data_IF_445172574070
#
_entry.id   IF_445172574070
#
_cell.length_a   1.000
_cell.length_b   1.000
_cell.length_c   1.000
_cell.angle_alpha   90.00
_cell.angle_beta   90.00
_cell.angle_gamma   90.00
#
_symmetry.space_group_name_H-M   'P 1'
#
loop_
_entity.id
_entity.type
_entity.pdbx_description
1 polymer ?
#
# COMPACT_ATOMS: atom_id res chain seq x y z
N UNK A 1 -11.97 -57.57 11.38
CA UNK A 1 -12.14 -56.50 9.94
C UNK A 1 -11.10 -55.69 10.34
N UNK A 2 -10.03 -55.16 10.25
CA UNK A 2 -9.20 -54.63 10.71
C UNK A 2 -9.22 -53.51 9.70
N UNK A 3 -9.41 -52.35 10.05
CA UNK A 3 -9.43 -51.13 8.60
C UNK A 3 -8.06 -50.91 8.76
N UNK A 4 -6.82 -50.88 7.45
CA UNK A 4 -6.14 -50.63 7.38
C UNK A 4 -5.74 -48.75 7.07
N UNK A 5 -5.21 -48.40 7.74
CA UNK A 5 -4.66 -47.25 7.37
C UNK A 5 -4.04 -46.77 6.13
N UNK A 6 -4.78 -45.76 5.33
CA UNK A 6 -4.11 -44.91 4.08
C UNK A 6 -2.79 -44.71 4.87
N UNK A 7 -1.46 -44.47 4.22
CA UNK A 7 -0.63 -43.60 4.49
C UNK A 7 -0.58 -42.88 4.03
N UNK A 8 -0.59 -41.76 4.06
CA UNK A 8 -0.32 -39.89 3.92
C UNK A 8 1.25 -39.80 3.12
N UNK A 9 1.01 -40.26 1.58
CA UNK A 9 2.48 -39.68 0.80
C UNK A 9 2.73 -38.63 0.82
N UNK A 10 4.17 -38.44 1.96
CA UNK A 10 4.73 -36.79 1.73
C UNK A 10 4.86 -36.72 -0.11
N UNK A 11 3.77 -36.00 -0.35
CA UNK A 11 4.48 -36.10 -1.80
C UNK A 11 5.12 -34.32 -1.72
N UNK A 12 5.99 -34.09 -1.96
CA UNK A 12 6.61 -32.85 -2.05
C UNK A 12 6.02 -32.14 -2.85
N UNK A 13 5.69 -30.93 -2.67
CA UNK A 13 4.95 -30.15 -3.75
C UNK A 13 5.93 -29.96 -4.69
N UNK A 14 5.99 -29.88 -5.97
CA UNK A 14 6.72 -30.18 -7.09
C UNK A 14 6.89 -28.50 -7.87
N UNK A 15 6.04 -27.44 -7.28
CA UNK A 15 6.17 -26.46 -7.18
C UNK A 15 6.70 -25.09 -6.28
N UNK A 16 7.41 -24.86 -5.73
CA UNK A 16 7.58 -23.64 -4.96
C UNK A 16 7.55 -22.70 -5.83
N UNK A 17 6.87 -21.25 -6.20
CA UNK A 17 6.76 -20.40 -6.79
C UNK A 17 8.22 -19.73 -6.29
N UNK A 18 8.88 -19.04 -7.85
CA UNK A 18 9.94 -18.22 -7.28
C UNK A 18 9.78 -17.03 -6.95
N UNK A 19 10.16 -17.33 -4.90
CA UNK A 19 9.96 -16.37 -4.58
C UNK A 19 11.03 -15.46 -4.45
N UNK A 20 10.97 -14.04 -4.92
CA UNK A 20 12.13 -12.31 -4.87
C UNK A 20 12.32 -12.94 -3.02
N UNK A 21 11.80 -13.44 -2.35
CA UNK A 21 12.68 -13.37 -0.63
C UNK A 21 12.11 -14.69 -0.35
N UNK A 22 12.76 -16.08 -0.51
CA UNK A 22 11.83 -17.09 -0.23
C UNK A 22 12.47 -17.49 1.02
N UNK A 23 13.10 -16.25 1.99
CA UNK A 23 12.98 -16.72 3.81
C UNK A 23 12.01 -15.78 4.04
N UNK A 24 11.11 -14.83 3.38
CA UNK A 24 9.83 -14.03 3.76
C UNK A 24 8.90 -15.33 3.40
N UNK A 25 8.98 -15.86 2.24
CA UNK A 25 7.67 -15.95 1.88
C UNK A 25 7.65 -17.86 3.17
N UNK A 26 8.90 -17.98 3.15
CA UNK A 26 9.21 -19.90 3.84
C UNK A 26 8.04 -19.01 5.72
N UNK A 27 8.87 -17.86 6.18
CA UNK A 27 8.14 -17.02 7.61
C UNK A 27 6.66 -17.37 7.10
N UNK A 28 6.49 -16.43 6.48
CA UNK A 28 4.86 -16.44 6.30
C UNK A 28 4.43 -17.74 6.23
N UNK A 29 4.51 -18.65 5.68
CA UNK A 29 3.89 -19.83 5.61
C UNK A 29 3.86 -20.74 6.21
N UNK A 30 4.97 -20.56 7.26
CA UNK A 30 5.11 -21.14 8.70
C UNK A 30 4.09 -20.47 9.69
N UNK A 31 4.30 -19.34 9.60
CA UNK A 31 2.98 -18.30 10.29
C UNK A 31 1.33 -18.71 10.13
N UNK A 32 1.40 -19.04 9.09
CA UNK A 32 -0.17 -19.44 8.32
C UNK A 32 -0.30 -20.96 8.38
N UNK A 33 0.48 -21.93 8.87
CA UNK A 33 0.46 -23.48 9.20
C UNK A 33 0.45 -23.25 10.42
N UNK A 34 0.38 -22.14 11.78
CA UNK A 34 0.15 -22.28 13.02
C UNK A 34 -0.92 -21.76 13.70
N UNK A 35 -1.43 -20.38 12.91
CA UNK A 35 -2.69 -19.76 13.08
C UNK A 35 -2.95 -18.98 12.21
N UNK A 36 -4.26 -18.63 12.02
CA UNK A 36 -4.88 -17.18 11.64
C UNK A 36 -3.99 -15.90 11.86
N UNK A 37 -3.43 -15.53 10.11
CA UNK A 37 -2.68 -14.08 10.31
C UNK A 37 -4.02 -13.21 10.22
N UNK A 38 -4.41 -12.21 10.89
CA UNK A 38 -4.70 -11.24 10.57
C UNK A 38 -4.02 -10.06 9.95
N UNK A 39 -4.92 -9.82 8.66
CA UNK A 39 -4.83 -8.29 7.55
C UNK A 39 -5.27 -6.94 8.20
N UNK A 40 -4.61 -5.96 7.97
CA UNK A 40 -5.28 -5.21 8.60
C UNK A 40 -6.44 -4.50 7.79
N UNK A 41 -7.14 -3.23 8.20
CA UNK A 41 -8.57 -2.50 8.31
C UNK A 41 -8.18 -1.63 6.75
N UNK A 42 -9.17 -1.04 6.13
CA UNK A 42 -9.52 -0.26 5.62
C UNK A 42 -9.03 1.12 5.87
N UNK A 43 -7.77 1.51 4.97
CA UNK A 43 -6.85 2.66 4.93
C UNK A 43 -7.60 3.98 4.98
N UNK A 44 -8.34 3.90 3.98
CA UNK A 44 -9.61 5.07 3.15
C UNK A 44 -10.22 5.38 4.97
N UNK A 45 -11.35 4.88 4.81
CA UNK A 45 -11.74 5.19 6.12
C UNK A 45 -11.13 5.75 7.66
N UNK A 46 -10.03 4.88 7.75
CA UNK A 46 -9.02 5.52 8.87
C UNK A 46 -8.85 7.39 8.51
N UNK A 47 -8.03 7.13 7.09
CA UNK A 47 -7.72 9.09 6.68
C UNK A 47 -9.22 9.83 6.79
N UNK A 48 -10.04 9.59 6.21
CA UNK A 48 -11.34 10.34 6.51
C UNK A 48 -11.85 10.71 8.02
N UNK A 49 -11.38 9.93 8.92
CA UNK A 49 -11.39 10.32 10.13
C UNK A 49 -10.40 11.64 10.53
N UNK A 50 -9.48 12.32 9.59
CA UNK A 50 -8.53 12.90 9.88
C UNK A 50 -9.43 14.11 9.19
N UNK A 51 -9.93 14.39 8.70
CA UNK A 51 -10.52 15.31 7.63
C UNK A 51 -9.85 16.40 7.33
N UNK A 52 -9.13 15.99 6.35
CA UNK A 52 -8.01 16.34 5.77
C UNK A 52 -8.56 17.25 4.58
N UNK A 53 -7.77 18.19 4.34
CA UNK A 53 -7.94 19.34 3.45
C UNK A 53 -7.26 19.42 2.39
N UNK A 54 -7.82 20.37 1.08
CA UNK A 54 -6.29 20.49 0.34
C UNK A 54 -5.32 20.37 0.47
N UNK A 55 -5.05 21.17 1.38
CA UNK A 55 -3.07 21.72 1.70
C UNK A 55 -2.51 20.42 2.22
N UNK A 56 -3.61 19.74 3.01
CA UNK A 56 -2.81 18.37 3.77
C UNK A 56 -2.27 17.64 2.70
N UNK A 57 -2.98 17.12 1.37
CA UNK A 57 -2.82 16.59 0.23
C UNK A 57 -1.55 16.71 -0.42
N UNK A 58 -1.49 18.11 -0.84
CA UNK A 58 -0.58 19.17 -1.37
C UNK A 58 0.96 19.16 -0.45
N UNK A 59 1.01 19.50 0.71
CA UNK A 59 2.18 19.18 1.74
C UNK A 59 2.93 20.41 1.03
N UNK A 60 4.53 20.58 0.87
CA UNK A 60 5.49 21.18 -0.18
C UNK A 60 5.71 20.29 -0.99
N UNK A 61 5.76 19.69 -1.49
CA UNK A 61 6.52 19.25 -2.69
C UNK A 61 5.27 18.85 -3.90
N UNK A 62 4.29 19.49 -3.38
CA UNK A 62 3.00 19.20 -4.51
C UNK A 62 2.10 21.03 -4.00
N UNK A 63 2.91 21.67 -3.63
CA UNK A 63 2.06 23.04 -3.37
C UNK A 63 1.18 23.78 -4.45
N UNK A 64 1.73 23.24 -5.58
CA UNK A 64 1.37 24.28 -6.75
C UNK A 64 0.60 23.54 -7.83
N UNK A 65 -0.14 22.04 -7.37
CA UNK A 65 -0.43 21.02 -7.76
C UNK A 65 0.18 20.08 -8.79
N UNK A 66 1.08 20.03 -8.44
CA UNK A 66 2.20 19.03 -9.54
C UNK A 66 3.38 18.83 -8.75
N UNK A 67 4.02 17.47 -9.21
CA UNK A 67 5.50 17.60 -8.29
C UNK A 67 6.54 18.18 -8.63
N UNK A 68 6.77 18.76 -7.44
CA UNK A 68 7.75 20.05 -7.54
C UNK A 68 9.42 18.84 -7.83
N UNK A 69 9.33 18.11 -7.64
CA UNK A 69 10.67 17.15 -7.75
C UNK A 69 10.99 16.23 -8.93
N UNK A 70 10.20 16.08 -9.68
CA UNK A 70 10.10 15.61 -10.79
C UNK A 70 11.48 16.23 -11.74
N UNK A 71 11.40 14.93 -12.85
CA UNK A 71 12.33 15.59 -14.02
C UNK A 71 11.47 16.24 -14.70
N UNK A 72 11.44 17.61 -15.49
CA UNK A 72 10.62 17.65 -16.31
C UNK A 72 11.67 16.95 -17.93
N UNK A 73 10.57 17.20 -18.69
CA UNK A 73 10.95 16.10 -19.91
C UNK A 73 9.68 16.63 -21.01
N UNK A 74 9.94 15.57 -22.24
CA UNK A 74 9.01 15.93 -23.09
C UNK A 74 7.55 15.69 -22.69
N UNK A 75 6.18 16.55 -22.73
CA UNK A 75 5.27 16.52 -22.30
C UNK A 75 4.66 16.94 -20.26
N UNK A 76 5.78 18.24 -20.27
CA UNK A 76 5.45 19.13 -19.17
C UNK A 76 5.40 19.95 -19.30
N UNK A 77 4.07 20.39 -19.42
CA UNK A 77 3.56 21.61 -19.81
C UNK A 77 2.84 22.37 -18.54
N UNK A 78 3.09 21.40 -17.57
CA UNK A 78 2.99 22.25 -16.39
C UNK A 78 3.16 23.91 -15.67
N UNK A 79 4.71 23.64 -16.92
CA UNK A 79 5.65 25.13 -16.70
C UNK A 79 4.37 26.33 -17.55
N UNK A 80 3.97 25.91 -18.16
CA UNK A 80 3.10 27.33 -19.22
C UNK A 80 1.28 26.78 -18.89
N UNK A 81 1.08 25.70 -18.10
CA UNK A 81 -0.80 25.50 -17.56
C UNK A 81 -0.55 26.33 -15.89
N UNK A 82 -1.31 27.50 -15.95
CA UNK A 82 -1.60 28.26 -14.45
C UNK A 82 -2.21 27.74 -13.77
N UNK A 83 -2.65 26.56 -14.11
CA UNK A 83 -3.99 25.57 -13.50
C UNK A 83 -3.63 24.67 -12.71
N UNK A 84 -3.71 24.82 -11.06
CA UNK A 84 -3.24 24.40 -10.10
C UNK A 84 -4.00 22.98 -10.11
N UNK A 85 -3.64 21.70 -10.53
CA UNK A 85 -4.80 20.57 -10.13
C UNK A 85 -5.06 19.99 -8.97
N UNK A 86 -5.99 19.51 -8.76
CA UNK A 86 -6.67 18.89 -7.47
C UNK A 86 -6.22 17.63 -7.22
N UNK A 87 -5.31 17.68 -5.84
CA UNK A 87 -5.07 16.69 -5.32
C UNK A 87 -5.46 15.89 -4.28
N UNK A 88 -6.73 16.73 -3.50
CA UNK A 88 -7.22 16.46 -2.94
C UNK A 88 -8.35 14.40 -2.83
N UNK A 89 -7.99 14.00 -2.25
CA UNK A 89 -8.93 12.53 -2.42
C UNK A 89 -7.61 11.27 -2.79
N UNK A 90 -6.35 11.74 -3.56
CA UNK A 90 -5.58 11.12 -3.69
C UNK A 90 -4.42 10.15 -2.23
N UNK A 91 -5.02 9.60 -1.72
CA UNK A 91 -4.46 9.15 -0.48
C UNK A 91 -3.29 8.47 -0.51
N UNK A 92 -2.61 8.27 -1.41
CA UNK A 92 -1.55 7.88 -1.67
C UNK A 92 -0.28 8.99 -1.80
N UNK A 93 -0.67 9.71 -2.06
CA UNK A 93 0.17 10.94 -1.46
C UNK A 93 0.63 11.32 0.09
N UNK A 94 -0.18 10.95 0.69
CA UNK A 94 -0.10 11.21 2.45
C UNK A 94 0.97 10.53 3.05
N UNK A 95 1.55 9.52 2.03
CA UNK A 95 2.84 9.31 2.34
C UNK A 95 4.07 9.70 1.86
N UNK A 96 3.73 11.42 1.29
CA UNK A 96 4.71 12.13 0.92
C UNK A 96 4.47 13.25 1.93
N UNK A 97 3.11 13.41 1.71
CA UNK A 97 2.53 14.79 2.69
C UNK A 97 2.63 15.39 3.85
N UNK A 98 2.12 13.57 4.35
CA UNK A 98 1.64 13.41 5.99
C UNK A 98 1.56 12.17 6.55
N UNK A 99 3.18 11.57 6.28
CA UNK A 99 3.75 10.33 6.40
C UNK A 99 3.40 9.84 8.09
N UNK A 100 3.19 10.91 8.94
CA UNK A 100 2.93 10.48 10.48
C UNK A 100 1.65 10.39 10.52
N UNK A 101 0.25 10.73 9.47
CA UNK A 101 -1.16 9.89 9.77
C UNK A 101 -0.75 8.73 8.95
N UNK A 102 -0.10 8.44 7.94
CA UNK A 102 -0.04 6.72 7.38
C UNK A 102 0.15 6.17 8.62
N UNK A 103 1.90 6.26 9.00
CA UNK A 103 2.65 5.76 10.54
C UNK A 103 1.65 5.60 11.35
N UNK A 104 1.09 6.57 11.60
CA UNK A 104 -0.12 6.39 12.96
C UNK A 104 -1.39 5.22 12.70
N UNK A 105 -1.73 5.54 10.98
CA UNK A 105 -2.78 4.47 11.01
C UNK A 105 -2.60 2.97 10.87
N UNK A 106 -1.05 3.12 10.36
CA UNK A 106 -0.33 1.35 10.96
C UNK A 106 -0.03 0.87 12.21
N UNK A 107 0.39 2.00 12.92
CA UNK A 107 0.37 1.49 14.28
C UNK A 107 -0.89 1.50 15.09
N UNK A 108 -1.90 1.96 14.82
CA UNK A 108 -3.26 1.96 15.40
C UNK A 108 -3.73 0.47 14.93
N UNK A 109 -3.54 -0.12 13.73
CA UNK A 109 -3.77 -1.44 13.37
C UNK A 109 -2.77 -2.52 13.88
N UNK A 110 -1.65 -2.41 14.07
CA UNK A 110 -0.60 -2.92 15.11
C UNK A 110 -1.51 -2.95 16.43
N UNK A 111 -1.17 -1.79 17.24
CA UNK A 111 -2.00 -2.14 18.37
C UNK A 111 -3.25 -2.97 18.16
N UNK A 112 -4.05 -3.07 17.83
CA UNK A 112 -5.33 -4.04 17.95
C UNK A 112 -5.39 -5.18 17.16
N UNK A 113 -3.66 -6.00 16.80
CA UNK A 113 -3.58 -7.02 16.48
C UNK A 113 -3.35 -7.46 14.82
N UNK A 114 -3.02 -6.77 13.87
CA UNK A 114 -3.05 -6.73 12.83
C UNK A 114 -1.56 -7.52 12.77
N UNK A 115 -1.74 -8.66 12.00
CA UNK A 115 -0.26 -9.41 12.05
C UNK A 115 1.00 -8.91 10.64
N UNK A 116 -0.39 -8.50 9.59
CA UNK A 116 0.12 -7.91 7.96
C UNK A 116 -0.33 -6.64 7.94
N UNK A 117 0.33 -5.51 7.00
CA UNK A 117 0.07 -4.38 6.65
C UNK A 117 -0.09 -4.21 5.33
N UNK A 118 -0.91 -3.28 5.31
CA UNK A 118 -1.17 -3.06 3.30
C UNK A 118 -0.46 -2.05 2.98
N UNK A 119 0.36 -1.34 1.99
CA UNK A 119 0.62 -0.41 1.68
C UNK A 119 -0.32 0.59 1.31
N UNK A 120 0.14 1.70 1.67
CA UNK A 120 -0.93 2.95 1.06
C UNK A 120 -0.61 3.46 -0.37
N UNK A 121 -0.84 2.57 -1.01
CA UNK A 121 -0.51 2.44 -2.52
C UNK A 121 -1.57 2.23 -3.53
N UNK A 122 -2.95 2.21 -3.62
CA UNK A 122 -3.57 1.26 -3.74
C UNK A 122 -3.95 2.14 -5.10
N UNK A 123 -4.08 3.42 -5.52
CA UNK A 123 -3.82 4.04 -6.68
C UNK A 123 -2.24 4.55 -6.77
N UNK A 124 -1.41 4.11 -6.29
CA UNK A 124 0.35 4.43 -6.88
C UNK A 124 0.60 3.77 -8.64
N UNK A 125 -0.52 3.80 -9.25
CA UNK A 125 -0.04 3.29 -10.88
C UNK A 125 -0.34 4.43 -11.43
N UNK A 126 0.50 4.42 -12.88
CA UNK A 126 1.03 5.33 -13.37
C UNK A 126 -0.52 6.04 -14.08
N UNK A 127 -1.19 4.93 -14.39
CA UNK A 127 -2.86 4.92 -14.72
C UNK A 127 -3.72 5.89 -13.61
N UNK A 128 -3.92 5.75 -12.69
CA UNK A 128 -4.55 6.27 -11.46
C UNK A 128 -4.24 7.54 -10.97
N UNK A 129 -2.95 7.25 -11.11
CA UNK A 129 -1.93 8.97 -10.46
C UNK A 129 -2.26 10.27 -12.08
N UNK A 130 -2.57 9.40 -13.61
CA UNK A 130 -3.00 10.47 -14.77
C UNK A 130 -4.35 11.19 -14.23
N UNK A 131 -4.86 10.49 -13.67
CA UNK A 131 -6.37 11.65 -13.22
C UNK A 131 -6.01 12.56 -11.88
N UNK A 132 -4.73 12.35 -11.38
CA UNK A 132 -4.79 13.76 -10.57
C UNK A 132 -2.80 14.58 -11.39
N UNK A 133 -2.77 14.18 -12.90
CA UNK A 133 -1.63 14.66 -13.73
C UNK A 133 -0.40 14.21 -12.91
N UNK A 134 -0.33 13.35 -12.64
CA UNK A 134 0.92 13.09 -11.89
C UNK A 134 1.42 11.53 -12.00
#
# INVERSE_FOLDING_TARGET
>A
MTHARIPHSESPIPFALPWLHPERAAKLTAALAERILIIDGAMGTMIQRHDLKKPDYRGTRFADGYDSAHVHGRGCDHAHAPESHDLKGNNDLLLLSRPEIIAGIHRAYLDAGADLLETNTFNATSVSQADYHL
#
